data_IF_106484134842
#
_entry.id   IF_106484134842
#
_cell.length_a   1.000
_cell.length_b   1.000
_cell.length_c   1.000
_cell.angle_alpha   90.00
_cell.angle_beta   90.00
_cell.angle_gamma   90.00
#
_symmetry.space_group_name_H-M   'P 1'
#
loop_
_entity.id
_entity.type
_entity.pdbx_description
1 polymer ?
#
# COMPACT_ATOMS: atom_id res chain seq x y z
N UNK A 1 42.40 36.27 -58.91
CA UNK A 1 41.38 35.14 -59.19
C UNK A 1 41.42 33.54 -58.09
N UNK A 2 40.49 33.77 -57.55
CA UNK A 2 40.29 32.26 -56.26
C UNK A 2 38.83 32.08 -55.69
N UNK A 3 38.75 31.40 -55.93
CA UNK A 3 37.15 30.51 -55.75
C UNK A 3 37.13 30.28 -54.50
N UNK A 4 35.72 31.04 -54.11
CA UNK A 4 34.73 30.97 -52.78
C UNK A 4 34.09 29.29 -53.05
N UNK A 5 33.98 28.98 -51.63
CA UNK A 5 33.90 27.94 -50.91
C UNK A 5 33.40 26.38 -51.46
N UNK A 6 34.08 25.74 -50.62
CA UNK A 6 34.19 24.18 -50.22
C UNK A 6 33.33 24.27 -49.20
N UNK A 7 31.64 23.57 -48.54
CA UNK A 7 31.48 23.14 -47.54
C UNK A 7 31.42 21.97 -47.24
N UNK A 8 31.84 21.80 -46.24
CA UNK A 8 31.59 20.45 -45.43
C UNK A 8 30.91 19.86 -45.45
N UNK A 9 30.11 18.22 -45.96
CA UNK A 9 29.05 17.41 -45.42
C UNK A 9 28.86 17.11 -44.17
N UNK A 10 27.65 17.87 -43.29
CA UNK A 10 27.35 17.23 -41.88
C UNK A 10 27.47 15.79 -41.95
N UNK A 11 28.43 15.92 -40.91
CA UNK A 11 28.35 14.41 -39.91
C UNK A 11 27.31 13.81 -39.20
N UNK A 12 26.71 12.60 -39.95
CA UNK A 12 25.83 11.87 -39.10
C UNK A 12 26.46 11.62 -38.36
N UNK A 13 26.19 11.49 -36.79
CA UNK A 13 26.88 10.83 -35.64
C UNK A 13 25.57 9.60 -35.38
N UNK A 14 25.45 8.90 -35.89
CA UNK A 14 24.75 7.64 -35.63
C UNK A 14 24.72 7.42 -34.59
N UNK A 15 24.07 7.97 -32.94
CA UNK A 15 24.01 7.67 -31.77
C UNK A 15 23.43 6.29 -31.38
N UNK A 16 24.21 4.87 -31.92
CA UNK A 16 23.85 3.49 -31.23
C UNK A 16 23.79 3.93 -29.83
N UNK A 17 22.93 4.05 -29.10
CA UNK A 17 22.02 3.91 -27.90
C UNK A 17 21.63 2.00 -27.65
N UNK A 18 22.77 1.69 -27.67
CA UNK A 18 22.49 0.45 -26.89
C UNK A 18 23.18 0.24 -26.07
N UNK A 19 22.19 0.36 -24.75
CA UNK A 19 21.71 0.62 -23.45
C UNK A 19 21.29 -0.34 -23.05
N UNK A 20 21.73 -1.87 -22.90
CA UNK A 20 21.00 -2.38 -22.31
C UNK A 20 21.58 -2.50 -20.91
N UNK A 21 20.93 -1.55 -20.12
CA UNK A 21 20.37 -1.54 -18.51
C UNK A 21 19.85 -2.44 -18.33
N UNK A 22 20.27 -4.00 -18.15
CA UNK A 22 19.50 -5.12 -17.22
C UNK A 22 17.83 -4.28 -16.28
N UNK A 23 16.79 -3.96 -16.72
CA UNK A 23 15.57 -3.62 -16.13
C UNK A 23 15.43 -4.61 -15.23
N UNK A 24 16.22 -5.70 -13.86
CA UNK A 24 15.78 -6.52 -12.78
C UNK A 24 16.01 -5.56 -11.91
N UNK A 25 17.08 -4.35 -12.20
CA UNK A 25 16.86 -3.66 -10.31
C UNK A 25 15.53 -3.12 -9.81
N UNK A 26 14.70 -2.57 -11.10
CA UNK A 26 13.36 -1.66 -10.37
C UNK A 26 12.30 -3.21 -10.24
N UNK A 27 12.30 -4.50 -10.30
CA UNK A 27 11.32 -5.17 -9.44
C UNK A 27 10.94 -5.27 -7.98
N UNK A 28 12.32 -4.57 -7.87
CA UNK A 28 12.46 -4.98 -5.78
C UNK A 28 11.51 -3.99 -5.05
N UNK A 29 10.96 -2.69 -5.76
CA UNK A 29 10.46 -1.81 -5.17
C UNK A 29 8.97 -1.96 -5.02
N UNK A 30 8.67 -2.32 -5.58
CA UNK A 30 7.03 -2.31 -6.27
C UNK A 30 5.67 -2.51 -4.66
N UNK A 31 4.89 -1.81 -4.77
CA UNK A 31 3.85 -2.00 -3.87
C UNK A 31 2.76 -2.74 -4.14
N UNK A 32 2.34 -3.49 -3.82
CA UNK A 32 1.21 -4.59 -3.97
C UNK A 32 -0.36 -3.80 -3.35
N UNK A 33 -1.18 -3.47 -3.98
CA UNK A 33 -2.22 -3.29 -3.44
C UNK A 33 -3.08 -3.90 -2.84
N UNK A 34 -3.43 -4.08 -2.06
CA UNK A 34 -4.52 -5.53 -0.96
C UNK A 34 -5.71 -4.65 -0.40
N UNK A 35 -7.13 -5.63 -0.29
CA UNK A 35 -7.82 -5.34 0.31
C UNK A 35 -8.08 -6.85 1.47
N UNK A 36 -8.47 -6.37 2.62
CA UNK A 36 -8.82 -7.78 3.30
C UNK A 36 -9.78 -7.07 4.30
N UNK A 37 -10.44 -8.66 4.22
CA UNK A 37 -11.85 -8.83 5.29
C UNK A 37 -11.65 -9.16 6.63
N UNK A 38 -11.70 -8.77 7.34
CA UNK A 38 -11.57 -9.33 8.85
C UNK A 38 -13.21 -8.74 9.65
N UNK A 39 -13.94 -10.20 9.69
CA UNK A 39 -15.04 -10.43 10.54
C UNK A 39 -14.38 -10.42 12.17
N UNK A 40 -15.50 -10.14 12.80
CA UNK A 40 -15.20 -10.06 14.34
C UNK A 40 -14.67 -11.22 14.76
N UNK A 41 -13.95 -10.88 16.20
CA UNK A 41 -12.91 -11.77 16.39
C UNK A 41 -12.25 -12.59 15.04
N UNK A 42 -11.86 -12.38 13.94
CA UNK A 42 -11.22 -12.56 13.13
C UNK A 42 -9.78 -11.83 13.51
N UNK A 43 -8.24 -12.47 12.98
CA UNK A 43 -7.12 -11.84 12.74
C UNK A 43 -6.50 -12.14 11.84
N UNK A 44 -5.56 -11.15 11.03
CA UNK A 44 -5.15 -10.96 9.71
C UNK A 44 -3.47 -10.87 9.91
N UNK A 45 -2.72 -11.95 9.83
CA UNK A 45 -1.41 -11.47 10.24
C UNK A 45 -0.42 -11.37 8.77
N UNK A 46 0.38 -10.34 9.29
CA UNK A 46 1.11 -9.72 8.55
C UNK A 46 2.03 -10.75 7.60
N UNK A 47 2.33 -10.34 6.65
CA UNK A 47 3.45 -11.13 5.65
C UNK A 47 4.73 -11.16 6.21
N UNK A 48 5.99 -12.27 6.50
CA UNK A 48 6.82 -11.92 7.13
C UNK A 48 7.81 -11.17 5.90
N UNK A 49 8.57 -10.54 6.82
CA UNK A 49 9.87 -9.82 5.77
C UNK A 49 9.28 -8.86 4.83
N UNK A 50 7.97 -8.11 5.02
CA UNK A 50 7.47 -6.95 4.23
C UNK A 50 6.96 -6.01 5.04
N UNK A 51 6.90 -4.79 4.05
CA UNK A 51 6.69 -3.47 4.95
C UNK A 51 5.09 -3.29 4.84
N UNK A 52 4.20 -3.19 5.21
CA UNK A 52 2.66 -3.05 5.45
C UNK A 52 2.43 -1.53 5.36
N UNK A 53 1.55 -0.72 4.74
CA UNK A 53 0.77 0.42 4.45
C UNK A 53 -0.65 0.28 4.64
N UNK A 54 -0.95 0.92 5.58
CA UNK A 54 -2.38 0.65 5.98
C UNK A 54 -3.26 2.12 5.31
N UNK A 55 -4.14 2.08 4.56
CA UNK A 55 -4.25 3.63 3.61
C UNK A 55 -5.94 3.60 4.20
N UNK A 56 -6.87 2.86 4.01
CA UNK A 56 -8.04 3.26 5.01
C UNK A 56 -8.71 2.19 5.47
N UNK A 57 -9.36 2.03 6.20
CA UNK A 57 -10.38 1.04 7.43
C UNK A 57 -12.13 1.59 6.84
N UNK A 58 -12.38 0.10 6.72
CA UNK A 58 -14.13 0.76 6.45
C UNK A 58 -14.92 -0.80 7.42
N UNK A 59 -16.26 0.01 7.66
CA UNK A 59 -16.87 -0.82 8.17
C UNK A 59 -17.99 -1.61 7.09
N UNK A 60 -18.64 -2.68 6.96
CA UNK A 60 -19.96 -3.04 6.22
C UNK A 60 -21.31 -2.25 6.89
N UNK A 61 -21.55 -1.57 5.98
CA UNK A 61 -22.87 -1.03 6.48
C UNK A 61 -24.36 -1.92 5.63
N UNK A 62 -25.18 -2.38 6.94
CA UNK A 62 -26.60 -2.76 6.27
C UNK A 62 -27.59 -1.25 6.45
N UNK A 63 -28.87 -1.95 5.47
CA UNK A 63 -29.57 -0.73 5.98
C UNK A 63 -30.33 -0.94 7.30
N UNK A 64 -30.35 -2.08 8.09
CA UNK A 64 -30.61 -2.44 9.69
C UNK A 64 -29.63 -2.02 10.60
N UNK A 65 -28.38 -1.53 10.37
CA UNK A 65 -27.43 -0.88 11.48
C UNK A 65 -28.12 -0.76 12.41
N UNK A 66 -28.01 -0.80 13.82
CA UNK A 66 -27.73 -0.40 14.93
C UNK A 66 -26.98 0.37 15.02
N UNK A 67 -27.32 1.72 15.95
CA UNK A 67 -26.71 2.48 16.92
C UNK A 67 -25.40 2.31 17.34
N UNK A 68 -25.66 0.33 17.70
CA UNK A 68 -24.82 -0.45 18.67
C UNK A 68 -23.61 -1.10 17.71
N UNK A 69 -23.65 -0.78 16.44
CA UNK A 69 -22.96 -1.15 15.92
C UNK A 69 -21.34 -0.72 15.47
N UNK A 70 -20.30 -1.10 15.80
CA UNK A 70 -18.98 -0.79 16.26
C UNK A 70 -17.87 -1.67 14.97
N UNK A 71 -17.15 -0.94 13.87
CA UNK A 71 -15.90 -1.76 13.50
C UNK A 71 -14.62 -1.40 14.40
N UNK A 72 -13.82 -2.04 14.84
CA UNK A 72 -13.15 -1.60 15.98
C UNK A 72 -11.10 -2.41 14.84
N UNK A 73 -10.85 -1.69 14.43
CA UNK A 73 -9.20 -2.03 13.71
C UNK A 73 -8.28 -1.91 14.72
N UNK A 74 -7.89 -3.00 15.45
CA UNK A 74 -6.56 -3.30 16.62
C UNK A 74 -5.31 -3.49 15.45
N UNK A 75 -4.39 -3.36 16.14
CA UNK A 75 -2.80 -4.01 15.60
C UNK A 75 -2.13 -4.56 17.11
N UNK A 76 -1.81 -6.14 17.34
CA UNK A 76 -1.00 -6.64 17.87
C UNK A 76 0.54 -6.71 17.61
N UNK A 77 1.51 -6.00 18.29
CA UNK A 77 2.83 -6.21 18.06
C UNK A 77 3.59 -6.87 19.04
N UNK A 78 5.00 -6.77 18.97
CA UNK A 78 5.43 -7.14 20.55
C UNK A 78 5.35 -6.09 21.50
N UNK A 79 5.37 -4.65 21.47
CA UNK A 79 5.06 -3.82 21.90
C UNK A 79 4.00 -3.67 22.81
N UNK A 80 3.14 -4.77 22.17
CA UNK A 80 1.42 -4.57 22.91
C UNK A 80 0.38 -4.32 22.22
N UNK A 81 -1.02 -4.47 22.38
CA UNK A 81 -2.31 -3.70 21.10
C UNK A 81 -2.32 -2.64 21.68
N UNK A 82 -2.75 -2.10 20.42
CA UNK A 82 -3.30 -0.79 20.09
C UNK A 82 -4.64 -0.64 19.30
N UNK A 83 -5.45 0.17 19.68
CA UNK A 83 -6.50 0.64 18.77
C UNK A 83 -5.91 1.42 17.37
N UNK A 84 -6.04 0.73 16.42
CA UNK A 84 -5.99 1.84 15.32
C UNK A 84 -7.19 2.86 14.92
N UNK A 85 -8.33 2.57 14.92
CA UNK A 85 -9.58 3.12 14.27
C UNK A 85 -10.98 2.41 14.77
N UNK A 86 -11.67 3.39 15.30
CA UNK A 86 -13.14 2.99 15.85
C UNK A 86 -14.03 3.73 14.39
N UNK A 87 -15.03 2.30 14.08
CA UNK A 87 -16.07 3.05 13.11
C UNK A 87 -17.50 3.11 13.77
N UNK A 88 -18.32 3.71 13.32
CA UNK A 88 -19.71 4.17 13.40
C UNK A 88 -20.68 3.84 12.14
N UNK A 89 -21.80 3.70 12.05
CA UNK A 89 -23.33 3.59 10.96
C UNK A 89 -22.91 5.15 10.42
N UNK A 90 -22.96 6.06 11.22
CA UNK A 90 -22.73 7.54 11.19
C UNK A 90 -21.04 8.06 10.42
N UNK A 91 -20.39 7.06 10.49
CA UNK A 91 -18.69 7.14 10.08
C UNK A 91 -18.15 6.05 9.83
N UNK A 92 -18.20 5.29 8.22
CA UNK A 92 -18.47 3.81 8.73
C UNK A 92 -16.68 3.54 7.91
N UNK A 93 -16.38 4.92 7.63
CA UNK A 93 -14.60 5.05 7.06
C UNK A 93 -13.44 5.75 7.72
N UNK A 94 -12.51 5.57 7.73
CA UNK A 94 -11.55 6.22 8.40
C UNK A 94 -10.02 5.89 7.17
N UNK A 95 -9.88 6.96 7.32
CA UNK A 95 -8.64 7.43 6.19
C UNK A 95 -7.24 6.91 7.13
N UNK A 96 -6.42 5.93 7.26
CA UNK A 96 -4.86 5.88 7.63
C UNK A 96 -3.71 6.14 6.96
N UNK A 97 -2.90 6.39 7.67
CA UNK A 97 -1.91 6.48 7.87
C UNK A 97 -0.55 6.01 8.21
N UNK A 98 -0.58 4.84 8.52
CA UNK A 98 -0.07 4.17 9.52
C UNK A 98 0.96 2.69 8.43
N UNK A 99 2.64 3.02 9.16
CA UNK A 99 3.04 2.42 8.55
C UNK A 99 4.24 1.11 9.12
N UNK A 100 4.25 -0.11 8.82
CA UNK A 100 4.65 -1.07 9.83
C UNK A 100 6.01 -1.61 8.73
N UNK A 101 6.99 -1.98 9.03
CA UNK A 101 7.98 -2.02 8.90
C UNK A 101 8.35 -3.03 8.59
N UNK A 102 9.07 -4.12 7.63
CA UNK A 102 9.69 -5.25 7.69
C UNK A 102 10.16 -6.21 8.97
N UNK A 103 10.28 -5.44 9.58
CA UNK A 103 11.27 -6.01 10.83
C UNK A 103 10.05 -6.19 11.88
N UNK A 104 8.63 -5.66 11.97
CA UNK A 104 8.25 -6.09 12.79
C UNK A 104 6.68 -6.64 12.21
N UNK A 105 6.92 -7.68 12.89
CA UNK A 105 5.36 -8.61 12.92
C UNK A 105 4.47 -8.28 13.42
N UNK A 106 3.38 -8.19 13.41
CA UNK A 106 1.91 -7.61 13.38
C UNK A 106 0.89 -8.19 13.09
N UNK A 107 -0.47 -8.04 13.71
CA UNK A 107 -1.52 -8.91 13.44
C UNK A 107 -2.66 -7.53 13.55
N UNK A 108 -3.02 -7.59 12.67
CA UNK A 108 -4.44 -7.13 12.68
C UNK A 108 -5.60 -7.31 12.88
N UNK A 109 -6.57 -7.46 14.00
CA UNK A 109 -7.98 -7.83 14.75
C UNK A 109 -9.07 -6.91 14.16
N UNK A 110 -9.97 -7.64 14.81
CA UNK A 110 -11.41 -6.75 14.52
C UNK A 110 -11.95 -7.27 16.03
N UNK A 111 -11.83 -5.74 16.61
CA UNK A 111 -12.44 -6.27 18.09
C UNK A 111 -14.38 -5.49 18.23
N UNK A 112 -14.50 -5.21 17.27
CA UNK A 112 -15.82 -4.71 16.82
C UNK A 112 -16.89 -5.51 16.55
N UNK A 113 -18.40 -5.71 16.21
CA UNK A 113 -19.12 -6.71 15.96
C UNK A 113 -19.77 -6.06 14.20
N UNK A 114 -19.08 -5.63 13.72
CA UNK A 114 -18.93 -5.71 12.67
C UNK A 114 -17.87 -5.83 11.20
N UNK A 115 -18.37 -6.75 10.23
CA UNK A 115 -16.99 -7.22 9.40
C UNK A 115 -16.27 -5.92 8.92
N UNK A 116 -14.50 -5.77 9.17
CA UNK A 116 -13.53 -4.68 8.62
C UNK A 116 -13.21 -5.01 6.88
N UNK A 117 -13.51 -3.95 6.30
CA UNK A 117 -12.71 -3.73 5.37
C UNK A 117 -11.17 -3.04 5.37
N UNK A 118 -10.08 -3.90 5.10
CA UNK A 118 -8.91 -2.93 5.34
C UNK A 118 -8.50 -2.37 4.12
N UNK A 119 -8.21 -1.64 3.05
CA UNK A 119 -6.88 -1.36 2.23
C UNK A 119 -6.02 -0.75 2.56
N UNK A 120 -4.73 -1.62 2.07
CA UNK A 120 -3.00 -1.74 2.66
C UNK A 120 -2.64 -1.92 1.22
N UNK A 121 -1.21 -1.31 1.60
CA UNK A 121 -0.43 -1.41 0.57
C UNK A 121 1.11 -2.74 1.24
N UNK A 122 1.40 -3.51 0.09
CA UNK A 122 2.46 -4.36 0.60
C UNK A 122 3.84 -4.30 -0.31
N UNK A 123 5.00 -3.84 0.56
CA UNK A 123 6.13 -4.05 -0.68
C UNK A 123 6.55 -5.00 -0.49
N UNK A 124 7.00 -5.60 -1.51
CA UNK A 124 7.48 -6.83 -2.00
C UNK A 124 9.27 -6.67 -1.98
#
# INVERSE_FOLDING_TARGET
>A
MTCPQCEPDPVKSEINLSDSSDDSDYKNDLWEDKIIIINPGQEWESPDGKAVFLTQVSMTISPTNSANDVGILTATTQEGKFTISKLFPHQPTSSLNLTFSKLQAFHLSNSGNRPLSVALLVKC
#
